data_IF_747161776812
#
_entry.id   IF_747161776812
#
_cell.length_a   1.000
_cell.length_b   1.000
_cell.length_c   1.000
_cell.angle_alpha   90.00
_cell.angle_beta   90.00
_cell.angle_gamma   90.00
#
_symmetry.space_group_name_H-M   'P 1'
#
loop_
_entity.id
_entity.type
_entity.pdbx_description
1 polymer ?
#
# COMPACT_ATOMS: atom_id res chain seq x y z
N UNK A 1 -86.25 -14.17 -19.61
CA UNK A 1 -86.28 -15.67 -19.59
C UNK A 1 -85.02 -16.00 -20.27
N UNK A 2 -84.56 -17.41 -19.91
CA UNK A 2 -83.56 -18.14 -20.56
C UNK A 2 -81.92 -17.91 -20.50
N UNK A 3 -81.07 -18.19 -19.06
CA UNK A 3 -80.37 -18.56 -19.14
C UNK A 3 -79.12 -19.25 -20.42
N UNK A 4 -77.59 -18.64 -20.21
CA UNK A 4 -76.90 -20.23 -20.08
C UNK A 4 -75.61 -19.85 -20.03
N UNK A 5 -75.02 -20.22 -18.60
CA UNK A 5 -73.84 -20.61 -17.98
C UNK A 5 -73.08 -21.10 -18.94
N UNK A 6 -71.77 -21.48 -19.06
CA UNK A 6 -70.57 -22.16 -18.85
C UNK A 6 -69.33 -22.09 -18.84
N UNK A 7 -68.79 -21.58 -17.39
CA UNK A 7 -67.66 -21.80 -16.89
C UNK A 7 -66.30 -21.75 -17.58
N UNK A 8 -65.35 -21.08 -17.31
CA UNK A 8 -64.03 -21.24 -17.18
C UNK A 8 -63.17 -22.30 -16.90
N UNK A 9 -62.26 -22.56 -17.43
CA UNK A 9 -61.34 -23.50 -17.08
C UNK A 9 -60.17 -24.40 -18.58
N UNK A 10 -58.93 -22.93 -18.75
CA UNK A 10 -57.53 -24.24 -18.67
C UNK A 10 -56.38 -23.27 -18.75
N UNK A 11 -55.64 -23.24 -17.55
CA UNK A 11 -53.94 -23.92 -17.89
C UNK A 11 -53.21 -22.73 -18.75
N UNK A 12 -52.82 -21.65 -18.07
CA UNK A 12 -51.36 -20.98 -18.67
C UNK A 12 -50.13 -21.93 -18.47
N UNK A 13 -49.86 -22.30 -19.08
CA UNK A 13 -48.08 -22.90 -18.99
C UNK A 13 -47.11 -22.14 -19.16
N UNK A 14 -46.70 -21.61 -18.14
CA UNK A 14 -45.52 -20.89 -18.01
C UNK A 14 -44.40 -21.33 -18.20
N UNK A 15 -43.66 -21.75 -19.18
CA UNK A 15 -42.48 -22.43 -19.48
C UNK A 15 -41.25 -21.61 -19.21
N UNK A 16 -40.78 -21.40 -18.14
CA UNK A 16 -39.34 -21.07 -18.07
C UNK A 16 -38.42 -21.38 -18.64
N UNK A 17 -37.67 -20.80 -19.48
CA UNK A 17 -37.15 -21.72 -20.11
C UNK A 17 -35.15 -20.98 -19.40
N UNK A 18 -35.12 -21.97 -18.55
CA UNK A 18 -34.08 -22.03 -17.78
C UNK A 18 -32.66 -22.30 -18.64
N UNK A 19 -32.26 -21.46 -19.20
CA UNK A 19 -30.78 -21.57 -20.44
C UNK A 19 -30.05 -20.62 -19.52
N UNK A 20 -28.73 -21.18 -19.08
CA UNK A 20 -27.83 -19.89 -18.46
C UNK A 20 -27.40 -19.55 -19.43
N UNK A 21 -27.00 -17.86 -19.75
CA UNK A 21 -26.21 -17.48 -20.67
C UNK A 21 -24.67 -17.66 -20.87
N UNK A 22 -23.75 -17.84 -22.30
CA UNK A 22 -22.92 -18.30 -22.01
C UNK A 22 -21.75 -17.64 -21.59
N UNK A 23 -20.69 -17.79 -20.73
CA UNK A 23 -19.87 -17.61 -19.90
C UNK A 23 -18.82 -17.07 -21.07
N UNK A 24 -19.08 -16.00 -20.87
CA UNK A 24 -17.90 -14.63 -22.07
C UNK A 24 -17.14 -14.06 -20.62
N UNK A 25 -15.68 -14.26 -20.89
CA UNK A 25 -14.68 -14.14 -20.03
C UNK A 25 -15.05 -12.57 -19.76
N UNK A 26 -15.02 -12.30 -18.39
CA UNK A 26 -15.51 -10.89 -17.66
C UNK A 26 -13.94 -10.76 -16.82
N UNK A 27 -13.49 -9.72 -16.92
CA UNK A 27 -12.19 -9.30 -16.47
C UNK A 27 -12.55 -9.25 -15.28
N UNK A 28 -11.25 -9.27 -14.26
CA UNK A 28 -11.22 -9.57 -12.64
C UNK A 28 -11.65 -8.23 -12.50
N UNK A 29 -13.08 -8.34 -11.70
CA UNK A 29 -13.83 -6.82 -10.95
C UNK A 29 -12.80 -7.95 -9.31
N UNK A 30 -13.29 -6.31 -8.61
CA UNK A 30 -12.98 -6.82 -7.07
C UNK A 30 -13.51 -7.49 -6.95
N UNK A 31 -13.41 -8.58 -5.60
CA UNK A 31 -13.87 -10.08 -5.85
C UNK A 31 -14.45 -9.54 -4.51
N UNK A 32 -16.37 -10.18 -4.87
CA UNK A 32 -17.88 -9.57 -4.40
C UNK A 32 -17.29 -9.47 -3.13
N UNK A 33 -18.86 -8.41 -2.30
CA UNK A 33 -18.03 -8.34 -1.02
C UNK A 33 -18.61 -9.55 -0.24
N UNK A 34 -18.39 -9.86 1.02
CA UNK A 34 -18.93 -10.83 1.97
C UNK A 34 -20.01 -10.88 2.29
N UNK A 35 -20.91 -11.78 2.10
CA UNK A 35 -22.47 -11.92 2.16
C UNK A 35 -22.32 -10.98 3.72
N UNK A 36 -23.28 -10.14 3.93
CA UNK A 36 -23.83 -9.87 4.47
C UNK A 36 -24.82 -10.89 5.57
N UNK A 37 -24.67 -11.22 6.91
CA UNK A 37 -25.30 -11.79 7.61
C UNK A 37 -24.63 -12.36 8.91
N UNK A 38 -25.29 -13.17 9.48
CA UNK A 38 -24.11 -14.19 10.82
C UNK A 38 -23.50 -14.53 10.37
N UNK A 39 -22.10 -14.74 11.01
CA UNK A 39 -20.71 -15.75 10.04
C UNK A 39 -21.29 -17.14 10.71
N UNK A 40 -21.03 -17.93 9.15
CA UNK A 40 -20.69 -19.51 9.67
C UNK A 40 -20.22 -20.19 10.28
N UNK A 41 -19.24 -19.62 11.21
CA UNK A 41 -18.05 -20.16 11.84
C UNK A 41 -18.57 -19.68 13.04
N UNK A 42 -19.90 -19.10 13.49
CA UNK A 42 -20.61 -18.58 14.69
C UNK A 42 -19.91 -19.83 16.14
N UNK A 43 -20.14 -21.23 15.75
CA UNK A 43 -20.60 -21.91 16.79
C UNK A 43 -19.21 -22.67 17.17
N UNK A 44 -18.08 -22.25 16.11
CA UNK A 44 -16.91 -21.89 16.51
C UNK A 44 -15.97 -21.52 17.63
N UNK A 45 -16.76 -20.09 17.83
CA UNK A 45 -16.22 -19.45 18.90
C UNK A 45 -16.86 -19.61 20.30
N UNK A 46 -15.60 -19.14 21.61
CA UNK A 46 -16.21 -19.47 22.83
C UNK A 46 -17.70 -18.92 23.09
N UNK A 47 -18.19 -19.32 24.27
CA UNK A 47 -20.01 -19.04 23.89
C UNK A 47 -19.80 -17.29 24.64
N UNK A 48 -18.95 -16.58 24.90
CA UNK A 48 -19.12 -15.58 25.29
C UNK A 48 -19.14 -14.60 24.06
N UNK A 49 -18.04 -14.82 23.36
CA UNK A 49 -18.15 -14.68 22.06
C UNK A 49 -19.46 -14.73 20.84
N UNK A 50 -19.90 -16.12 20.62
CA UNK A 50 -21.06 -16.34 20.52
C UNK A 50 -22.06 -15.40 20.60
N UNK A 51 -22.32 -15.13 21.88
CA UNK A 51 -23.04 -13.85 22.22
C UNK A 51 -23.09 -12.78 22.16
N UNK A 52 -21.80 -11.74 21.91
CA UNK A 52 -21.59 -10.67 21.34
C UNK A 52 -21.89 -11.00 20.02
N UNK A 53 -22.09 -11.87 19.36
CA UNK A 53 -22.10 -11.49 17.76
C UNK A 53 -23.19 -11.72 17.20
N UNK A 54 -23.99 -13.09 18.20
CA UNK A 54 -25.56 -12.31 18.34
C UNK A 54 -25.81 -11.57 18.17
N UNK A 55 -25.52 -10.87 19.44
CA UNK A 55 -25.85 -9.27 19.46
C UNK A 55 -25.94 -8.24 18.45
N UNK A 56 -24.31 -8.07 18.14
CA UNK A 56 -24.32 -7.44 16.70
C UNK A 56 -25.04 -7.88 15.70
N UNK A 57 -25.41 -9.01 15.25
CA UNK A 57 -26.14 -8.93 14.22
C UNK A 57 -27.65 -9.14 14.79
N UNK A 58 -28.34 -9.13 15.44
CA UNK A 58 -29.72 -9.20 15.92
C UNK A 58 -30.73 -8.29 15.16
N UNK A 59 -30.29 -6.63 15.18
CA UNK A 59 -30.80 -5.62 14.67
C UNK A 59 -30.83 -5.76 13.05
N UNK A 60 -29.58 -6.76 12.15
CA UNK A 60 -29.58 -6.69 10.96
C UNK A 60 -30.22 -7.69 10.26
N UNK A 61 -31.10 -6.46 9.43
CA UNK A 61 -31.97 -6.88 7.95
C UNK A 61 -31.49 -7.00 6.68
N UNK A 62 -32.01 -8.02 6.30
CA UNK A 62 -31.66 -8.78 5.05
C UNK A 62 -32.00 -7.68 3.66
N UNK A 63 -30.46 -7.01 3.12
CA UNK A 63 -30.21 -6.18 1.99
C UNK A 63 -30.06 -4.98 2.74
N UNK A 64 -29.97 -4.61 3.58
CA UNK A 64 -29.71 -3.30 4.16
C UNK A 64 -27.74 -3.37 4.33
N UNK A 65 -27.54 -2.09 4.39
CA UNK A 65 -26.04 -2.45 4.34
C UNK A 65 -25.39 -2.86 5.43
N UNK A 66 -23.97 -3.77 5.61
CA UNK A 66 -24.11 -4.72 7.12
C UNK A 66 -22.36 -3.94 7.26
N UNK A 67 -21.98 -2.71 6.42
CA UNK A 67 -20.58 -2.07 7.15
C UNK A 67 -20.32 -2.62 8.68
N UNK A 68 -20.93 -1.83 9.32
CA UNK A 68 -20.95 -1.54 10.82
C UNK A 68 -20.78 -2.92 11.31
N UNK A 69 -21.76 -4.19 11.02
CA UNK A 69 -21.93 -5.30 11.73
C UNK A 69 -20.51 -5.89 11.38
N UNK A 70 -20.09 -5.79 10.46
CA UNK A 70 -18.44 -6.26 9.79
C UNK A 70 -17.22 -5.61 10.77
N UNK A 71 -17.58 -4.03 11.00
CA UNK A 71 -16.50 -3.63 11.27
C UNK A 71 -16.49 -4.49 13.05
N UNK A 72 -17.61 -4.41 13.75
CA UNK A 72 -18.00 -5.32 14.87
C UNK A 72 -17.37 -6.30 15.13
N UNK A 73 -17.77 -6.96 14.34
CA UNK A 73 -16.91 -8.67 13.97
C UNK A 73 -16.23 -8.76 13.80
N UNK A 74 -15.22 -7.93 13.19
CA UNK A 74 -13.68 -8.52 13.45
C UNK A 74 -12.83 -7.30 14.37
N UNK A 75 -13.85 -6.20 15.11
CA UNK A 75 -13.31 -5.86 16.45
C UNK A 75 -13.32 -7.29 17.52
N UNK A 76 -14.03 -7.84 17.38
CA UNK A 76 -14.73 -8.63 18.44
C UNK A 76 -13.57 -10.12 18.50
N UNK A 77 -13.62 -10.81 16.63
CA UNK A 77 -12.52 -11.79 16.39
C UNK A 77 -11.02 -11.19 16.87
N UNK A 78 -10.92 -10.25 16.49
CA UNK A 78 -9.11 -9.39 17.22
C UNK A 78 -9.16 -9.11 18.44
N UNK A 79 -10.12 -9.37 19.44
CA UNK A 79 -9.93 -9.34 20.45
C UNK A 79 -9.57 -10.92 21.48
N UNK A 80 -10.11 -11.05 20.35
CA UNK A 80 -10.02 -13.16 20.98
C UNK A 80 -8.25 -13.64 20.93
N UNK A 81 -7.99 -14.46 21.87
CA UNK A 81 -7.07 -14.81 22.12
C UNK A 81 -6.12 -15.59 20.52
N UNK A 82 -5.17 -15.68 20.12
CA UNK A 82 -4.39 -15.77 19.04
C UNK A 82 -5.04 -17.14 19.17
N UNK A 83 -4.65 -18.31 19.85
CA UNK A 83 -4.98 -19.46 19.75
C UNK A 83 -6.10 -20.08 19.50
N UNK A 84 -7.43 -19.24 19.85
CA UNK A 84 -8.76 -18.89 19.54
C UNK A 84 -9.00 -19.21 17.89
N UNK A 85 -8.56 -17.58 17.89
CA UNK A 85 -8.35 -17.14 16.06
C UNK A 85 -7.55 -17.92 15.23
N UNK A 86 -6.40 -18.71 16.02
CA UNK A 86 -6.15 -20.26 14.96
C UNK A 86 -6.49 -21.43 14.35
N UNK A 87 -7.60 -21.53 15.40
CA UNK A 87 -8.25 -22.69 15.82
C UNK A 87 -10.17 -22.40 14.66
N UNK A 88 -10.07 -21.24 14.99
CA UNK A 88 -11.54 -21.37 13.64
C UNK A 88 -11.05 -20.95 12.72
N UNK A 89 -10.07 -20.18 11.58
CA UNK A 89 -9.30 -19.93 10.65
C UNK A 89 -8.39 -20.75 10.45
N UNK A 90 -8.21 -22.31 10.99
CA UNK A 90 -7.85 -23.44 10.69
C UNK A 90 -7.43 -23.05 9.10
N UNK A 91 -6.58 -22.87 8.11
CA UNK A 91 -7.02 -22.56 6.77
C UNK A 91 -7.15 -24.14 6.64
N UNK A 92 -8.11 -24.41 6.33
CA UNK A 92 -8.85 -25.57 5.73
C UNK A 92 -8.17 -25.17 4.52
N UNK A 93 -7.63 -26.25 2.98
CA UNK A 93 -6.92 -26.22 2.53
C UNK A 93 -7.05 -24.61 1.48
N UNK A 94 -6.26 -23.99 1.58
CA UNK A 94 -6.65 -22.86 0.74
C UNK A 94 -7.22 -22.88 -0.69
N UNK A 95 -8.12 -23.10 -1.36
CA UNK A 95 -8.20 -23.25 -2.65
C UNK A 95 -7.27 -22.20 -3.21
N UNK A 96 -6.18 -23.13 -4.29
CA UNK A 96 -5.03 -22.74 -4.80
C UNK A 96 -5.35 -21.06 -5.12
N UNK A 97 -4.70 -20.19 -5.05
CA UNK A 97 -4.98 -18.75 -5.92
C UNK A 97 -4.64 -19.52 -7.41
N UNK A 98 -5.26 -18.91 -8.33
CA UNK A 98 -5.55 -19.19 -9.71
C UNK A 98 -4.16 -18.80 -10.54
N UNK A 99 -2.69 -19.05 -9.46
CA UNK A 99 -2.04 -19.05 -10.49
C UNK A 99 -0.79 -19.80 -10.06
N UNK A 100 -0.98 -21.02 -10.74
CA UNK A 100 -0.21 -21.90 -10.64
C UNK A 100 1.17 -21.95 -9.58
N UNK A 101 1.53 -20.95 -8.68
CA UNK A 101 2.64 -21.72 -8.13
C UNK A 101 2.00 -22.08 -6.66
N UNK A 102 2.37 -23.45 -6.69
CA UNK A 102 2.01 -24.49 -5.29
C UNK A 102 2.14 -23.36 -4.17
N UNK A 103 1.36 -23.66 -2.77
CA UNK A 103 2.01 -23.05 -1.77
C UNK A 103 3.67 -23.04 -1.31
N UNK A 104 4.15 -22.46 -1.48
CA UNK A 104 5.95 -22.41 -1.07
C UNK A 104 6.08 -23.68 -0.10
N UNK A 105 6.94 -24.46 -0.42
CA UNK A 105 7.06 -25.80 0.36
C UNK A 105 7.79 -25.21 1.64
N UNK A 106 6.97 -25.40 2.78
CA UNK A 106 7.17 -25.66 4.38
C UNK A 106 8.73 -25.24 4.53
N UNK A 107 9.27 -23.84 5.18
CA UNK A 107 10.77 -24.15 5.66
C UNK A 107 11.25 -25.01 6.00
N UNK A 108 12.37 -25.81 5.46
CA UNK A 108 12.94 -27.14 6.05
C UNK A 108 12.82 -27.15 7.40
N UNK A 109 12.76 -27.92 8.39
CA UNK A 109 12.67 -28.26 9.73
C UNK A 109 14.80 -28.21 9.98
N UNK A 110 14.82 -27.69 11.16
CA UNK A 110 16.17 -27.31 11.14
C UNK A 110 16.73 -25.92 11.77
N UNK A 111 18.13 -25.98 12.89
CA UNK A 111 18.78 -24.65 12.34
C UNK A 111 18.41 -23.80 11.41
N UNK A 112 18.38 -22.76 11.81
CA UNK A 112 17.91 -21.82 10.37
C UNK A 112 19.54 -21.64 9.52
N UNK A 113 19.65 -21.70 8.21
CA UNK A 113 20.94 -21.18 7.56
C UNK A 113 21.51 -19.78 8.29
N UNK A 114 20.98 -19.10 8.76
CA UNK A 114 21.59 -17.78 8.55
C UNK A 114 21.77 -17.54 10.09
N UNK A 115 22.10 -18.50 11.01
CA UNK A 115 22.38 -18.79 12.20
C UNK A 115 23.76 -17.89 12.99
N UNK A 116 24.96 -18.15 12.25
CA UNK A 116 26.23 -17.89 11.90
C UNK A 116 26.24 -15.95 11.64
N UNK A 117 25.04 -15.24 11.39
CA UNK A 117 24.89 -14.09 11.75
C UNK A 117 24.40 -13.31 12.67
N UNK A 118 23.62 -14.21 13.97
CA UNK A 118 23.17 -13.83 14.85
C UNK A 118 24.38 -13.78 15.74
N UNK A 119 24.03 -12.78 17.08
CA UNK A 119 24.80 -12.54 18.08
C UNK A 119 25.42 -14.28 18.96
N UNK A 120 26.04 -14.35 19.81
CA UNK A 120 26.18 -15.65 20.40
C UNK A 120 25.25 -15.45 21.29
N UNK A 121 25.04 -15.04 21.91
CA UNK A 121 23.40 -15.62 22.65
C UNK A 121 22.42 -16.06 22.25
N UNK A 122 22.06 -15.18 21.06
CA UNK A 122 21.16 -15.29 20.17
C UNK A 122 20.91 -16.92 19.12
N UNK A 123 22.31 -17.22 18.83
CA UNK A 123 22.76 -18.15 18.81
C UNK A 123 22.65 -19.76 19.83
N UNK A 124 22.78 -19.02 20.56
CA UNK A 124 22.93 -20.15 21.74
C UNK A 124 21.05 -20.60 21.88
N UNK A 125 20.63 -19.39 22.24
CA UNK A 125 19.06 -19.25 22.46
C UNK A 125 18.55 -20.42 21.17
N UNK A 126 18.92 -20.54 19.95
CA UNK A 126 18.48 -21.14 18.56
C UNK A 126 18.90 -22.77 18.77
N UNK A 127 19.89 -22.80 19.64
CA UNK A 127 20.87 -24.27 19.71
C UNK A 127 19.70 -24.91 21.23
N UNK A 128 18.90 -24.11 22.03
CA UNK A 128 18.38 -24.90 23.00
C UNK A 128 16.97 -24.72 22.37
N UNK A 129 15.98 -23.90 21.89
CA UNK A 129 14.96 -24.36 20.77
C UNK A 129 15.11 -25.42 20.14
N UNK A 130 16.03 -25.65 19.07
CA UNK A 130 15.90 -26.86 18.56
C UNK A 130 17.13 -27.73 19.25
N UNK A 131 17.23 -27.95 20.34
CA UNK A 131 18.53 -29.12 20.49
C UNK A 131 17.36 -31.23 20.83
N UNK A 132 15.96 -30.35 21.01
CA UNK A 132 15.31 -32.06 21.18
C UNK A 132 14.77 -32.38 19.83
N UNK A 133 15.06 -31.09 18.82
CA UNK A 133 14.33 -31.65 17.58
C UNK A 133 14.34 -33.01 16.83
N UNK A 134 13.58 -33.94 16.55
CA UNK A 134 13.95 -35.06 15.90
C UNK A 134 13.75 -34.55 14.46
N UNK A 135 14.41 -35.34 13.57
CA UNK A 135 14.06 -35.60 12.14
C UNK A 135 13.32 -36.26 11.62
N UNK A 136 11.93 -35.52 10.88
CA UNK A 136 10.42 -36.00 11.02
C UNK A 136 9.54 -36.09 11.75
N UNK A 137 9.67 -35.22 12.90
CA UNK A 137 8.65 -34.65 13.59
C UNK A 137 8.02 -33.83 13.25
N UNK A 138 6.79 -33.07 13.68
CA UNK A 138 6.46 -31.55 13.00
C UNK A 138 7.32 -30.41 13.81
N UNK A 139 7.72 -29.63 13.53
CA UNK A 139 8.47 -28.55 13.85
C UNK A 139 8.12 -26.66 14.24
N UNK A 140 6.42 -27.12 13.52
CA UNK A 140 5.72 -25.45 13.98
C UNK A 140 6.25 -25.11 15.51
N UNK A 141 6.50 -25.50 16.92
CA UNK A 141 6.55 -24.72 17.51
C UNK A 141 7.74 -24.40 17.66
N UNK A 142 8.81 -25.40 17.37
CA UNK A 142 10.32 -24.73 17.13
C UNK A 142 10.43 -23.75 16.36
N UNK A 143 9.96 -23.66 15.29
CA UNK A 143 9.77 -22.32 14.31
C UNK A 143 8.64 -20.97 15.06
N UNK A 144 7.88 -21.59 15.62
CA UNK A 144 7.73 -19.99 16.51
C UNK A 144 8.10 -19.70 17.17
N UNK A 145 8.76 -20.09 18.01
CA UNK A 145 9.82 -19.69 18.79
C UNK A 145 11.10 -19.39 18.19
N UNK A 146 11.70 -19.94 17.31
CA UNK A 146 12.34 -18.98 16.57
C UNK A 146 12.40 -18.00 16.18
N UNK A 147 10.58 -17.39 15.54
CA UNK A 147 10.47 -16.15 15.27
C UNK A 147 10.48 -15.06 16.29
N UNK A 148 9.86 -15.73 17.49
CA UNK A 148 9.48 -14.95 18.81
C UNK A 148 11.23 -14.56 19.29
N UNK A 149 12.32 -15.35 18.95
CA UNK A 149 13.42 -14.90 19.42
C UNK A 149 14.04 -13.86 18.43
N UNK A 150 13.60 -14.04 17.03
CA UNK A 150 14.00 -12.67 15.77
C UNK A 150 13.46 -11.40 16.20
N UNK A 151 12.32 -11.67 16.29
CA UNK A 151 11.58 -10.25 16.59
C UNK A 151 11.60 -9.78 18.17
N UNK A 152 12.22 -10.36 19.06
CA UNK A 152 12.91 -9.86 20.25
C UNK A 152 14.14 -8.80 19.96
N UNK A 153 15.11 -8.76 19.03
CA UNK A 153 16.29 -8.81 18.26
C UNK A 153 15.77 -7.22 17.83
N UNK A 154 17.37 -6.05 18.28
CA UNK A 154 16.84 -5.01 17.97
C UNK A 154 16.90 -4.85 16.11
N UNK A 155 16.22 -3.91 16.02
CA UNK A 155 15.63 -3.69 14.51
C UNK A 155 16.87 -3.49 13.49
N UNK A 156 17.63 -2.82 13.87
CA UNK A 156 19.03 -2.88 12.58
C UNK A 156 19.62 -4.36 12.63
N UNK A 157 20.03 -4.91 13.67
CA UNK A 157 20.28 -6.27 13.67
C UNK A 157 19.39 -7.61 12.89
N UNK A 158 17.91 -7.45 13.04
CA UNK A 158 17.43 -7.94 12.16
C UNK A 158 16.86 -7.51 10.39
N UNK A 159 17.78 -6.31 10.34
CA UNK A 159 17.70 -5.82 8.88
C UNK A 159 19.18 -6.10 8.15
N UNK A 160 19.90 -6.21 9.16
CA UNK A 160 21.41 -7.07 8.49
C UNK A 160 21.25 -8.35 8.27
N UNK A 161 20.56 -8.99 8.84
CA UNK A 161 20.24 -10.48 8.81
C UNK A 161 19.86 -10.91 7.09
N UNK A 162 18.60 -10.30 7.29
CA UNK A 162 18.16 -10.19 5.90
C UNK A 162 18.52 -9.48 4.60
N UNK A 163 19.44 -8.54 4.99
CA UNK A 163 19.35 -7.79 3.27
C UNK A 163 20.26 -8.40 2.59
N UNK A 164 20.59 -9.45 2.57
CA UNK A 164 21.86 -9.82 1.55
C UNK A 164 21.32 -11.46 1.11
N UNK A 165 20.10 -12.12 1.67
CA UNK A 165 19.37 -13.22 0.79
C UNK A 165 18.45 -12.85 -0.16
N UNK A 166 18.05 -13.83 -0.70
CA UNK A 166 16.98 -13.60 -2.03
C UNK A 166 15.84 -13.44 -1.33
N UNK A 167 15.10 -12.45 -1.43
CA UNK A 167 13.43 -11.86 -0.53
C UNK A 167 12.75 -13.43 -0.21
N UNK A 168 12.46 -13.62 1.66
CA UNK A 168 11.60 -14.59 1.80
C UNK A 168 10.77 -14.83 1.47
N UNK A 169 10.12 -15.86 1.27
CA UNK A 169 8.26 -16.15 0.39
C UNK A 169 7.41 -15.34 1.17
N UNK A 170 7.36 -14.76 2.08
CA UNK A 170 6.50 -14.52 2.93
C UNK A 170 7.00 -12.77 3.08
N UNK A 171 5.84 -12.78 1.80
CA UNK A 171 4.92 -11.33 1.96
C UNK A 171 3.96 -11.16 2.35
N UNK A 172 4.15 -11.12 3.73
CA UNK A 172 3.15 -11.14 4.55
C UNK A 172 3.24 -9.22 5.12
N UNK A 173 2.31 -8.60 3.85
CA UNK A 173 2.11 -7.43 4.60
C UNK A 173 1.56 -7.20 5.99
N UNK A 174 2.56 -6.77 7.13
CA UNK A 174 2.27 -6.01 8.37
C UNK A 174 1.54 -4.91 8.17
N UNK A 175 0.36 -4.98 8.29
CA UNK A 175 -0.90 -3.93 8.52
C UNK A 175 -0.45 -2.97 9.44
N UNK A 176 0.53 -2.19 8.74
CA UNK A 176 1.05 -0.84 10.31
C UNK A 176 0.21 0.07 11.03
N UNK A 177 -1.25 0.25 10.74
CA UNK A 177 -1.64 0.79 11.55
C UNK A 177 -2.99 0.22 12.60
N UNK A 178 -2.96 -0.75 12.79
CA UNK A 178 -3.99 -1.28 14.36
C UNK A 178 -3.27 -1.56 15.75
N UNK A 179 -1.67 -1.77 15.58
CA UNK A 179 -1.21 -2.45 16.31
C UNK A 179 -0.25 -1.71 17.07
N UNK A 180 -0.73 -0.30 17.01
CA UNK A 180 0.02 1.05 17.59
C UNK A 180 -0.39 1.32 18.94
N UNK A 181 -1.59 1.08 19.09
CA UNK A 181 -2.09 1.82 20.12
C UNK A 181 -2.15 1.40 21.51
N UNK A 182 -2.44 -0.08 21.35
CA UNK A 182 -2.51 -1.11 22.56
C UNK A 182 -0.99 -1.54 23.01
N UNK A 183 0.00 -1.22 22.92
CA UNK A 183 0.95 -1.45 23.90
C UNK A 183 1.52 -0.40 24.75
N UNK A 184 1.33 0.29 24.69
CA UNK A 184 1.72 2.12 25.64
C UNK A 184 0.91 2.14 26.74
N UNK A 185 0.01 1.10 27.71
CA UNK A 185 -0.78 1.47 28.17
C UNK A 185 -0.54 1.16 29.70
N UNK A 186 0.10 0.00 29.67
CA UNK A 186 0.65 -1.05 30.85
C UNK A 186 1.66 -1.06 31.74
N UNK A 187 2.50 -0.68 31.41
CA UNK A 187 3.71 -0.25 31.97
C UNK A 187 4.45 1.01 32.48
N UNK A 188 4.01 1.69 33.55
CA UNK A 188 4.60 2.90 34.30
C UNK A 188 6.05 2.26 34.67
N UNK A 189 7.06 2.84 34.33
CA UNK A 189 8.35 3.10 35.08
C UNK A 189 9.18 4.29 35.14
N UNK A 190 8.89 4.82 36.39
CA UNK A 190 9.78 6.23 36.75
C UNK A 190 11.51 5.69 35.79
N UNK A 191 12.36 7.01 35.76
CA UNK A 191 13.65 6.94 35.99
C UNK A 191 14.23 7.36 34.58
N UNK A 192 14.92 8.78 34.65
CA UNK A 192 16.11 9.25 33.83
C UNK A 192 16.53 8.92 32.89
N UNK A 193 16.49 9.66 31.89
CA UNK A 193 17.46 10.44 31.29
C UNK A 193 17.21 11.21 29.58
N UNK A 194 17.44 12.41 29.86
CA UNK A 194 16.62 13.66 28.97
C UNK A 194 17.11 13.65 27.37
N UNK A 195 17.87 12.36 27.06
CA UNK A 195 18.66 12.55 25.81
C UNK A 195 17.80 11.54 24.34
N UNK A 196 17.01 10.65 25.21
CA UNK A 196 16.13 10.02 24.34
C UNK A 196 14.75 10.67 23.18
N UNK A 197 14.41 11.84 23.91
CA UNK A 197 13.45 12.21 23.34
C UNK A 197 13.49 13.07 22.01
N UNK A 198 14.70 13.42 22.11
CA UNK A 198 14.74 14.33 21.14
C UNK A 198 15.44 13.83 19.78
N UNK A 199 15.80 12.31 19.89
CA UNK A 199 16.06 11.02 18.34
C UNK A 199 14.55 11.05 18.17
N UNK A 200 13.62 10.58 19.16
CA UNK A 200 12.14 9.87 18.83
C UNK A 200 11.76 11.14 18.06
N UNK A 201 11.15 11.82 18.82
CA UNK A 201 10.73 13.65 17.85
C UNK A 201 11.34 14.04 17.08
N UNK A 202 13.02 13.55 16.42
CA UNK A 202 13.39 13.79 15.29
C UNK A 202 12.91 12.68 14.10
N UNK A 203 12.65 11.71 14.66
CA UNK A 203 11.82 10.19 13.87
C UNK A 203 10.82 10.26 13.37
N UNK A 204 10.28 10.35 14.37
CA UNK A 204 8.58 11.35 14.26
C UNK A 204 8.22 12.45 13.32
N UNK A 205 9.32 13.51 13.30
CA UNK A 205 8.97 14.43 12.04
C UNK A 205 9.56 13.70 10.71
N UNK A 206 10.49 12.75 10.91
CA UNK A 206 11.41 12.49 9.82
C UNK A 206 10.40 11.85 8.62
N UNK A 207 9.39 10.94 9.22
CA UNK A 207 8.62 9.83 9.01
C UNK A 207 6.82 10.38 8.48
N UNK A 208 6.92 11.70 9.47
CA UNK A 208 5.46 12.79 9.27
C UNK A 208 5.93 13.40 7.81
N UNK A 209 7.22 14.00 7.80
CA UNK A 209 7.54 15.17 6.52
C UNK A 209 7.81 14.31 5.20
N UNK A 210 8.03 12.55 5.64
CA UNK A 210 8.37 12.13 4.08
C UNK A 210 6.90 11.52 3.60
N UNK A 211 5.67 11.57 4.25
CA UNK A 211 4.85 11.26 3.93
C UNK A 211 4.12 12.49 3.45
N UNK A 212 4.54 13.66 4.16
CA UNK A 212 3.71 14.82 4.14
C UNK A 212 4.52 15.43 2.27
N UNK A 213 5.91 15.26 2.77
CA UNK A 213 6.44 15.64 1.12
C UNK A 213 6.05 14.41 -0.08
N UNK A 214 5.74 13.56 -0.29
CA UNK A 214 4.77 12.63 -1.02
C UNK A 214 3.46 12.90 -1.70
N UNK A 215 2.75 13.23 -0.48
CA UNK A 215 1.45 14.11 -0.65
C UNK A 215 1.61 15.69 -1.77
N UNK A 216 2.14 16.47 -0.96
CA UNK A 216 2.55 17.64 -1.57
C UNK A 216 3.28 17.56 -2.86
N UNK A 217 3.80 16.73 -3.17
CA UNK A 217 4.89 16.78 -4.82
C UNK A 217 4.11 15.71 -5.57
N UNK A 218 2.60 15.07 -5.25
CA UNK A 218 1.77 14.75 -5.97
C UNK A 218 0.74 16.04 -6.30
N UNK A 219 0.71 16.68 -5.41
CA UNK A 219 0.04 18.57 -5.36
C UNK A 219 0.53 18.79 -6.52
N UNK A 220 2.12 18.61 -6.32
CA UNK A 220 2.61 20.21 -7.41
C UNK A 220 3.22 19.33 -8.72
N UNK A 221 2.94 18.42 -9.08
CA UNK A 221 3.05 17.16 -10.15
C UNK A 221 2.44 16.27 -10.75
N UNK A 222 1.06 16.85 -10.38
CA UNK A 222 0.16 16.11 -11.51
C UNK A 222 0.34 16.02 -12.74
N UNK A 223 0.99 15.28 -13.66
CA UNK A 223 0.94 15.58 -15.35
C UNK A 223 -0.09 15.75 -15.63
N UNK A 224 0.11 16.81 -16.40
CA UNK A 224 -1.27 17.01 -17.81
C UNK A 224 -0.47 16.30 -18.66
N UNK A 225 -1.08 15.00 -19.34
CA UNK A 225 -0.97 14.67 -20.32
C UNK A 225 -1.12 15.32 -21.59
N UNK A 226 -0.34 16.18 -22.51
CA UNK A 226 -0.25 17.14 -23.36
C UNK A 226 -0.16 15.69 -24.69
N UNK A 227 -1.10 16.12 -25.80
CA UNK A 227 -1.52 15.85 -26.85
C UNK A 227 -1.78 14.65 -28.11
N UNK A 228 -3.24 14.00 -27.38
CA UNK A 228 -4.24 13.70 -28.89
C UNK A 228 -4.64 14.52 -29.78
N UNK A 229 -4.68 15.06 -30.86
CA UNK A 229 -5.71 15.87 -31.70
C UNK A 229 -6.63 14.89 -31.26
N UNK A 230 -7.67 16.22 -30.59
CA UNK A 230 -9.19 15.89 -30.36
C UNK A 230 -10.13 16.49 -31.30
N UNK A 231 -10.63 16.53 -32.27
CA UNK A 231 -11.88 17.73 -32.70
C UNK A 231 -12.66 18.47 -31.82
N UNK A 232 -12.93 19.73 -31.90
CA UNK A 232 -14.47 20.24 -31.40
C UNK A 232 -15.20 19.52 -30.80
N UNK A 233 -16.02 19.19 -30.00
CA UNK A 233 -17.00 19.30 -29.28
C UNK A 233 -17.02 19.53 -28.12
N UNK A 234 -18.02 20.56 -26.85
CA UNK A 234 -17.68 21.32 -25.92
C UNK A 234 -18.69 19.88 -25.11
N UNK A 235 -17.65 19.47 -24.10
CA UNK A 235 -17.93 19.21 -22.60
C UNK A 235 -16.79 18.92 -22.05
N UNK A 236 -16.61 19.78 -20.73
CA UNK A 236 -15.32 20.27 -20.07
C UNK A 236 -15.11 18.40 -19.18
N UNK A 237 -14.29 17.80 -19.16
CA UNK A 237 -14.44 16.59 -18.64
C UNK A 237 -13.99 17.27 -17.21
N UNK A 238 -15.34 16.69 -16.19
CA UNK A 238 -14.48 16.47 -14.37
C UNK A 238 -13.68 15.32 -14.53
N UNK A 239 -12.17 15.54 -14.27
CA UNK A 239 -11.40 14.77 -13.89
C UNK A 239 -12.00 14.21 -12.68
N UNK A 240 -12.17 13.00 -12.63
CA UNK A 240 -12.00 12.17 -11.05
C UNK A 240 -10.70 11.72 -11.40
N UNK A 241 -10.06 11.94 -10.38
CA UNK A 241 -8.72 11.28 -9.97
C UNK A 241 -9.37 10.00 -9.15
N UNK A 242 -9.26 8.83 -10.13
CA UNK A 242 -9.46 7.81 -9.37
C UNK A 242 -7.85 7.18 -8.78
N UNK A 243 -7.89 6.99 -7.96
CA UNK A 243 -6.82 6.77 -7.02
C UNK A 243 -6.97 5.24 -7.03
N UNK A 244 -5.92 4.35 -8.18
CA UNK A 244 -6.01 3.21 -8.23
C UNK A 244 -4.40 3.03 -7.83
N UNK A 245 -4.46 1.79 -7.89
CA UNK A 245 -2.89 1.21 -7.24
C UNK A 245 -1.85 2.07 -8.88
N UNK A 246 -0.82 2.46 -8.50
CA UNK A 246 0.26 3.02 -9.62
C UNK A 246 0.38 1.78 -10.60
N UNK A 247 0.10 1.94 -11.50
CA UNK A 247 0.22 0.89 -13.20
C UNK A 247 1.86 0.69 -12.90
N UNK A 248 2.23 -0.94 -13.03
CA UNK A 248 3.99 -1.15 -12.75
C UNK A 248 4.57 -0.50 -13.95
N UNK A 249 5.67 0.19 -13.52
CA UNK A 249 6.87 0.69 -14.53
C UNK A 249 6.68 -0.10 -16.11
N UNK A 250 6.17 0.30 -17.21
CA UNK A 250 6.52 -0.06 -18.68
C UNK A 250 8.01 -1.31 -18.18
N UNK A 251 8.28 -2.67 -19.04
CA UNK A 251 8.85 -3.22 -19.36
C UNK A 251 9.54 -2.70 -20.57
N UNK A 252 10.78 -2.39 -20.29
CA UNK A 252 12.06 -2.29 -21.15
C UNK A 252 13.29 -1.00 -20.84
N UNK A 253 13.90 -0.59 -21.43
CA UNK A 253 15.04 0.05 -21.32
C UNK A 253 14.31 1.60 -20.51
N UNK A 254 14.85 2.17 -19.41
CA UNK A 254 14.35 3.28 -18.37
C UNK A 254 14.52 4.24 -19.64
N UNK A 255 13.12 5.48 -19.63
CA UNK A 255 13.49 6.57 -20.15
C UNK A 255 14.05 7.15 -20.39
N UNK A 256 14.64 7.04 -18.77
CA UNK A 256 15.79 8.14 -17.88
C UNK A 256 17.55 7.65 -18.59
N UNK A 257 17.51 6.47 -19.59
CA UNK A 257 19.18 6.29 -19.74
C UNK A 257 19.82 7.19 -19.73
N UNK A 258 19.73 8.07 -20.50
CA UNK A 258 20.61 9.00 -21.42
C UNK A 258 20.58 10.12 -20.20
N UNK A 259 20.02 10.08 -19.17
CA UNK A 259 20.94 10.90 -18.31
C UNK A 259 21.22 10.26 -16.83
N UNK A 260 21.74 8.75 -17.40
CA UNK A 260 22.79 8.23 -16.04
C UNK A 260 24.96 8.68 -16.70
N UNK A 261 25.32 8.45 -15.15
CA UNK A 261 26.68 8.50 -16.01
C UNK A 261 26.91 7.60 -16.59
N UNK A 262 27.77 7.84 -17.72
CA UNK A 262 28.08 6.47 -18.61
C UNK A 262 28.19 5.22 -18.17
N UNK A 263 28.87 5.44 -16.71
CA UNK A 263 29.22 3.84 -16.29
C UNK A 263 27.82 3.06 -15.89
N UNK A 264 26.79 3.95 -15.29
CA UNK A 264 25.33 3.58 -14.89
C UNK A 264 24.81 2.97 -16.03
N UNK A 265 24.75 3.74 -17.08
CA UNK A 265 24.57 4.04 -18.48
C UNK A 265 24.76 2.11 -18.90
N UNK A 266 25.89 1.79 -19.08
CA UNK A 266 26.41 0.63 -19.43
C UNK A 266 25.98 -0.62 -18.86
N UNK A 267 26.04 -0.71 -17.30
CA UNK A 267 25.22 -1.70 -16.44
C UNK A 267 23.94 -1.74 -16.39
N UNK A 268 23.02 -0.36 -16.84
CA UNK A 268 21.65 -1.08 -17.21
C UNK A 268 21.33 -1.20 -18.37
N UNK A 269 21.96 -0.77 -19.61
CA UNK A 269 21.49 -1.92 -20.75
C UNK A 269 22.54 -3.01 -20.86
N UNK A 270 23.34 -3.22 -20.24
CA UNK A 270 23.54 -4.94 -20.08
C UNK A 270 22.83 -5.45 -18.99
N UNK A 271 21.84 -5.16 -18.27
CA UNK A 271 20.93 -5.73 -17.67
C UNK A 271 19.51 -5.86 -18.60
N UNK A 272 19.44 -4.95 -19.46
CA UNK A 272 18.25 -4.89 -20.30
C UNK A 272 18.60 -5.76 -21.62
N UNK A 273 19.91 -5.79 -22.29
CA UNK A 273 20.25 -6.82 -23.15
C UNK A 273 19.63 -7.87 -23.76
N UNK A 274 19.49 -8.33 -22.82
CA UNK A 274 18.48 -10.07 -23.06
C UNK A 274 16.94 -10.40 -23.01
N UNK A 275 16.28 -8.98 -22.47
CA UNK A 275 15.14 -8.48 -22.71
C UNK A 275 14.29 -9.14 -23.49
N UNK A 276 13.53 -9.79 -23.75
CA UNK A 276 12.47 -9.78 -24.66
C UNK A 276 10.68 -8.95 -24.57
N UNK A 277 10.28 -8.56 -25.14
CA UNK A 277 9.20 -7.96 -25.39
C UNK A 277 7.68 -9.19 -24.59
N UNK A 278 7.02 -8.76 -23.88
CA UNK A 278 6.15 -9.28 -23.29
C UNK A 278 6.59 -10.81 -22.45
N UNK A 279 8.01 -10.88 -21.97
CA UNK A 279 8.44 -11.71 -20.83
C UNK A 279 8.65 -10.89 -19.22
N UNK A 280 8.58 -11.35 -17.99
CA UNK A 280 8.55 -10.98 -16.87
C UNK A 280 9.48 -10.23 -16.95
N UNK A 281 9.87 -9.03 -16.48
CA UNK A 281 10.88 -7.92 -16.26
C UNK A 281 10.85 -7.28 -14.65
N UNK A 282 10.62 -8.12 -13.56
CA UNK A 282 10.79 -8.24 -12.87
C UNK A 282 12.02 -7.99 -11.61
N UNK A 283 12.51 -8.72 -12.68
CA UNK A 283 14.23 -8.95 -12.36
C UNK A 283 15.09 -7.69 -12.89
N UNK A 284 14.65 -7.25 -14.06
CA UNK A 284 15.98 -6.14 -14.65
C UNK A 284 15.17 -5.21 -13.97
N UNK A 285 13.84 -4.72 -13.64
CA UNK A 285 13.54 -3.58 -12.54
C UNK A 285 14.11 -3.63 -11.35
N UNK A 286 14.63 -4.99 -10.44
CA UNK A 286 14.85 -4.96 -9.66
C UNK A 286 16.43 -4.41 -10.12
N UNK A 287 17.36 -5.17 -10.70
CA UNK A 287 18.51 -4.95 -10.71
C UNK A 287 18.95 -3.41 -11.44
N UNK A 288 18.27 -2.73 -11.96
CA UNK A 288 17.90 -1.33 -12.82
C UNK A 288 17.86 -0.18 -11.66
N UNK A 289 16.75 -0.71 -10.29
CA UNK A 289 16.88 0.01 -9.10
C UNK A 289 18.22 -0.03 -8.12
N UNK A 290 18.71 -1.00 -7.91
CA UNK A 290 19.89 -1.56 -7.43
C UNK A 290 20.99 -0.53 -8.34
N UNK A 291 21.18 -0.39 -9.33
CA UNK A 291 22.03 0.38 -9.93
C UNK A 291 21.50 1.62 -9.51
N UNK A 292 20.55 2.14 -9.76
CA UNK A 292 20.23 3.70 -9.07
C UNK A 292 20.30 3.67 -8.01
N UNK A 293 19.95 3.00 -6.56
CA UNK A 293 20.57 3.26 -5.28
C UNK A 293 22.16 3.24 -4.87
N UNK A 294 22.83 2.81 -6.02
CA UNK A 294 24.25 2.74 -5.61
C UNK A 294 24.55 3.97 -6.23
N UNK A 295 24.25 4.94 -6.88
CA UNK A 295 24.27 6.32 -7.23
C UNK A 295 24.67 6.92 -5.97
N UNK A 296 25.76 8.14 -6.32
CA UNK A 296 25.36 9.15 -5.36
C UNK A 296 24.03 10.26 -5.76
N UNK A 297 23.94 10.37 -4.13
CA UNK A 297 22.46 11.22 -4.27
C UNK A 297 22.27 12.19 -4.84
N UNK A 298 23.30 13.18 -5.27
CA UNK A 298 23.38 14.44 -6.04
C UNK A 298 23.07 14.08 -7.92
N UNK A 299 23.72 12.82 -8.02
CA UNK A 299 23.29 12.37 -9.48
C UNK A 299 21.88 11.77 -9.47
N UNK A 300 21.73 10.98 -8.65
CA UNK A 300 20.18 10.38 -8.63
C UNK A 300 18.80 12.00 -8.25
N UNK A 301 19.34 13.04 -7.67
CA UNK A 301 18.49 14.21 -7.76
C UNK A 301 18.74 14.69 -9.18
N UNK A 302 19.69 14.95 -9.73
CA UNK A 302 19.89 15.32 -10.98
C UNK A 302 18.61 14.53 -11.98
N UNK A 303 18.54 13.41 -12.25
CA UNK A 303 17.94 12.43 -12.82
C UNK A 303 16.24 11.97 -12.81
N UNK A 304 16.20 12.49 -10.57
CA UNK A 304 14.52 12.11 -11.14
C UNK A 304 14.02 13.55 -9.98
N UNK A 305 14.83 14.25 -10.87
CA UNK A 305 14.64 16.29 -10.92
C UNK A 305 12.95 16.14 -11.18
N UNK A 306 12.60 16.61 -10.25
CA UNK A 306 10.90 16.87 -10.44
C UNK A 306 10.88 18.00 -11.90
N UNK A 307 9.70 18.20 -12.39
CA UNK A 307 9.56 19.37 -13.21
C UNK A 307 9.38 20.25 -12.65
N UNK A 308 9.19 21.17 -13.51
CA UNK A 308 8.82 22.69 -12.89
C UNK A 308 7.28 22.37 -13.21
N UNK A 309 6.79 23.12 -12.57
CA UNK A 309 4.78 23.54 -12.61
C UNK A 309 4.80 24.39 -13.99
N UNK A 310 3.50 23.70 -14.69
CA UNK A 310 3.11 24.37 -16.00
C UNK A 310 3.80 25.43 -16.43
N UNK A 311 2.80 26.56 -15.31
CA UNK A 311 3.83 27.56 -15.82
C UNK A 311 4.56 28.64 -16.07
N UNK A 312 5.67 27.42 -15.08
CA UNK A 312 6.94 27.84 -14.94
C UNK A 312 7.97 27.12 -16.10
N UNK A 313 7.38 26.39 -17.00
CA UNK A 313 7.77 25.51 -17.75
C UNK A 313 7.93 26.64 -19.15
N UNK A 314 7.00 27.65 -19.41
CA UNK A 314 7.15 28.41 -20.34
C UNK A 314 7.85 30.11 -19.91
N UNK A 315 8.53 30.01 -18.63
CA UNK A 315 9.19 30.94 -18.32
C UNK A 315 11.16 30.91 -19.07
N UNK A 316 11.79 32.09 -19.10
CA UNK A 316 12.52 31.81 -19.42
C UNK A 316 13.49 31.30 -18.58
N UNK A 317 14.69 30.16 -19.23
CA UNK A 317 15.45 29.06 -18.65
C UNK A 317 16.45 30.19 -17.02
N UNK A 318 16.81 31.16 -16.93
CA UNK A 318 17.27 31.95 -16.09
C UNK A 318 16.37 32.24 -14.88
N UNK A 319 14.68 32.05 -15.37
CA UNK A 319 14.05 32.44 -14.36
C UNK A 319 13.86 31.34 -13.75
N UNK A 320 13.57 30.07 -14.51
CA UNK A 320 13.51 28.46 -14.59
C UNK A 320 14.13 28.01 -13.23
N UNK A 321 15.55 28.76 -13.31
CA UNK A 321 16.76 28.08 -12.61
C UNK A 321 16.65 28.64 -10.94
N UNK A 322 15.61 29.87 -11.21
CA UNK A 322 15.67 30.39 -9.51
C UNK A 322 14.47 29.66 -8.86
N UNK A 323 13.95 29.43 -9.88
CA UNK A 323 12.36 28.70 -9.05
C UNK A 323 13.41 27.00 -8.44
N UNK A 324 13.93 26.67 -9.30
CA UNK A 324 14.97 25.31 -8.90
C UNK A 324 15.80 26.04 -7.80
N UNK A 325 16.20 26.47 -7.65
CA UNK A 325 16.93 26.80 -6.62
C UNK A 325 16.37 26.82 -5.43
N UNK A 326 14.98 27.49 -5.19
CA UNK A 326 14.10 27.29 -4.20
C UNK A 326 13.58 25.95 -3.96
N UNK A 327 13.49 24.89 -4.90
CA UNK A 327 13.41 23.63 -4.53
C UNK A 327 14.10 22.72 -4.25
N UNK A 328 15.58 22.99 -4.52
CA UNK A 328 16.50 22.21 -4.68
C UNK A 328 17.10 22.37 -3.32
N UNK A 329 17.23 23.79 -3.13
CA UNK A 329 17.38 23.95 -1.27
C UNK A 329 17.09 23.47 -0.25
N UNK A 330 18.06 22.26 0.69
CA UNK A 330 17.65 21.60 1.89
C UNK A 330 17.51 22.82 3.12
N UNK A 331 18.15 23.83 3.13
CA UNK A 331 17.56 24.65 4.37
C UNK A 331 16.05 25.35 4.39
N UNK A 332 15.47 25.14 3.51
CA UNK A 332 13.67 25.64 2.93
C UNK A 332 13.20 24.39 3.56
N UNK A 333 12.13 24.70 4.47
CA UNK A 333 10.79 23.63 4.78
C UNK A 333 10.01 24.09 3.72
N UNK A 334 9.85 22.74 3.19
CA UNK A 334 9.22 22.01 2.40
C UNK A 334 7.37 23.26 2.45
N UNK A 335 6.81 23.04 3.40
CA UNK A 335 6.44 24.22 3.80
C UNK A 335 6.20 25.52 3.54
N UNK A 336 7.40 26.05 3.38
CA UNK A 336 7.66 27.21 3.48
C UNK A 336 8.29 27.45 2.20
N UNK A 337 8.32 26.24 0.88
CA UNK A 337 9.03 26.31 -0.07
C UNK A 337 7.98 27.16 -1.26
N UNK A 338 6.11 26.86 -0.87
CA UNK A 338 5.43 26.96 -1.54
C UNK A 338 5.07 28.68 -1.11
N UNK A 339 5.29 29.50 0.07
CA UNK A 339 5.39 30.65 -0.14
C UNK A 339 6.39 31.31 -0.36
N UNK A 340 7.64 31.28 -0.54
CA UNK A 340 9.04 31.30 -1.32
C UNK A 340 8.93 31.66 -3.07
N UNK A 341 8.75 30.43 -3.30
CA UNK A 341 8.23 30.23 -4.42
C UNK A 341 7.08 31.45 -5.31
N UNK A 342 5.96 31.25 -4.28
CA UNK A 342 4.97 32.56 -5.01
C UNK A 342 5.58 33.68 -4.86
N UNK A 343 6.47 34.43 -3.91
CA UNK A 343 7.23 35.67 -3.37
C UNK A 343 7.82 35.62 -4.60
N UNK A 344 8.84 34.74 -5.32
CA UNK A 344 9.71 34.89 -5.92
C UNK A 344 9.00 34.94 -7.90
N UNK A 345 7.94 34.60 -7.87
CA UNK A 345 7.01 34.31 -8.89
C UNK A 345 6.41 36.11 -9.30
N UNK A 346 5.75 36.46 -8.07
CA UNK A 346 5.40 37.97 -8.05
C UNK A 346 6.48 39.16 -8.67
N UNK A 347 8.10 38.70 -8.61
CA UNK A 347 8.91 39.46 -8.89
C UNK A 347 9.05 38.93 -10.01
N UNK A 348 9.40 38.08 -10.84
CA UNK A 348 9.97 37.84 -11.73
C UNK A 348 9.37 37.46 -12.76
N UNK A 349 8.47 37.13 -12.24
CA UNK A 349 7.08 36.43 -13.55
C UNK A 349 6.39 37.82 -14.35
N UNK A 350 6.10 38.15 -14.96
CA UNK A 350 5.61 39.48 -16.05
C UNK A 350 4.24 38.29 -17.04
N UNK A 351 3.52 39.50 -16.92
CA UNK A 351 2.38 39.27 -18.30
C UNK A 351 1.42 38.23 -17.61
N UNK A 352 1.05 37.20 -19.29
CA UNK A 352 0.35 36.08 -19.00
C UNK A 352 0.88 35.35 -17.96
N UNK A 353 1.89 34.82 -17.90
CA UNK A 353 3.05 33.60 -17.09
C UNK A 353 2.84 34.03 -15.92
N UNK A 354 2.37 35.07 -15.30
CA UNK A 354 2.52 35.39 -14.03
C UNK A 354 0.77 35.37 -13.55
N UNK A 355 0.08 35.81 -14.66
CA UNK A 355 -1.56 35.62 -14.57
C UNK A 355 -1.92 33.62 -14.37
N UNK A 356 -1.29 33.07 -15.33
CA UNK A 356 -1.04 31.99 -15.42
C UNK A 356 -0.81 30.73 -13.73
N UNK A 357 0.40 31.33 -13.58
CA UNK A 357 0.99 31.34 -12.33
C UNK A 357 0.05 31.06 -10.99
N UNK A 358 -0.87 32.57 -10.90
CA UNK A 358 -1.62 32.80 -9.70
C UNK A 358 -2.64 31.93 -9.72
N UNK A 359 -3.33 31.77 -11.06
CA UNK A 359 -4.33 30.75 -11.77
C UNK A 359 -4.08 29.37 -10.82
N UNK A 360 -2.74 28.59 -11.55
CA UNK A 360 -2.40 27.77 -10.86
C UNK A 360 -2.50 27.63 -9.34
N UNK A 361 -1.24 28.54 -8.82
CA UNK A 361 -1.32 28.72 -7.18
C UNK A 361 -2.33 28.28 -6.41
N UNK A 362 -3.43 29.20 -6.69
CA UNK A 362 -5.00 29.15 -6.06
C UNK A 362 -5.38 27.82 -6.54
N UNK A 363 -5.04 27.38 -7.23
CA UNK A 363 -6.03 25.97 -7.57
C UNK A 363 -5.22 24.92 -6.87
N UNK A 364 -4.18 24.81 -6.55
CA UNK A 364 -3.07 24.21 -5.72
C UNK A 364 -3.93 24.94 -4.34
N UNK A 365 -3.84 25.45 -3.60
CA UNK A 365 -4.25 25.89 -2.19
C UNK A 365 -5.67 25.38 -2.33
N UNK A 366 -6.51 25.80 -2.75
CA UNK A 366 -7.92 25.20 -3.20
C UNK A 366 -7.60 23.36 -2.44
N UNK A 367 -6.98 22.89 -2.96
CA UNK A 367 -6.82 21.28 -3.37
C UNK A 367 -6.39 21.23 -1.86
N UNK A 368 -5.09 22.13 -1.40
CA UNK A 368 -4.52 21.90 -0.30
C UNK A 368 -5.67 21.53 1.01
N UNK A 369 -6.56 22.51 1.19
CA UNK A 369 -7.65 23.14 1.75
C UNK A 369 -8.71 22.21 1.96
N UNK A 370 -8.86 21.43 0.51
CA UNK A 370 -9.99 20.35 0.38
C UNK A 370 -9.54 19.27 0.59
N UNK A 371 -8.32 18.71 0.52
CA UNK A 371 -7.19 17.13 1.13
C UNK A 371 -6.98 17.80 3.00
N UNK A 372 -6.70 18.86 3.50
CA UNK A 372 -6.72 18.89 4.62
C UNK A 372 -8.28 18.70 5.81
N UNK A 373 -9.40 19.07 4.82
CA UNK A 373 -10.67 19.28 5.65
C UNK A 373 -10.98 17.75 5.42
N UNK A 374 -10.38 16.29 4.35
CA UNK A 374 -11.18 15.53 4.19
C UNK A 374 -10.14 14.23 5.11
N UNK A 375 -8.65 15.05 5.88
CA UNK A 375 -7.95 14.18 6.43
C UNK A 375 -8.70 14.63 8.35
N UNK A 376 -9.41 15.43 8.42
CA UNK A 376 -10.22 15.42 9.45
C UNK A 376 -11.51 14.58 9.93
N UNK A 377 -11.09 13.93 10.68
CA UNK A 377 -12.08 12.75 11.00
C UNK A 377 -13.29 13.47 11.34
N UNK A 378 -14.73 12.73 10.98
CA UNK A 378 -16.06 13.66 11.26
C UNK A 378 -15.96 13.92 13.02
N UNK A 379 -16.09 14.89 13.98
CA UNK A 379 -16.28 15.01 15.56
C UNK A 379 -17.80 14.18 15.36
N UNK A 380 -17.62 13.15 16.28
CA UNK A 380 -19.12 12.67 16.65
C UNK A 380 -19.84 13.55 17.71
N UNK A 381 -21.02 13.76 16.64
CA UNK A 381 -22.33 15.07 17.65
C UNK A 381 -22.99 14.06 19.14
#
# INVERSE_FOLDING_TARGET
MSRLILFLLVGLVVIASSQPPPFLGGGMGPPPPPPCGLPPFIDKLPADAQQKMRHIWQNYRQGAECNNEHAQTRQLLDSLPTSVRSAIFKHGPHPPPPFGHGPPPPPPCGLPPFMDKLPADAQQKLRHIWQNYRQGSECNSEHDQTRQLLDSLPMNLRSAIFRHGPPPPFGHRLNSNVAWSAVFATYGYEGSDESDEAETLARIKLTNEFGERLKLFLLMNVPQCQDSKMVEHGMTPRINFVQGPPHPPPCGLPPFIDKLPADAQVKVREVWKNYKQGQDCNNEHSQTRQIMHSLPQEVRRKIFRPPLPPPLMKAPKDVQDKFRAIFEDRSIPFESKAKRVHELAQKVLKGDVLKEFNEFHSRMEEHRRSMKQRLVPPVPS
#
